data_IF_426015438654
#
_entry.id   IF_426015438654
#
_cell.length_a   1.000
_cell.length_b   1.000
_cell.length_c   1.000
_cell.angle_alpha   90.00
_cell.angle_beta   90.00
_cell.angle_gamma   90.00
#
_symmetry.space_group_name_H-M   'P 1'
#
loop_
_entity.id
_entity.type
_entity.pdbx_description
1 polymer ?
#
# COMPACT_ATOMS: atom_id res chain seq x y z
N UNK A 1 -59.60 17.10 7.15
CA UNK A 1 -58.77 16.06 5.79
C UNK A 1 -58.32 15.09 6.33
N UNK A 2 -58.73 13.86 5.65
CA UNK A 2 -57.66 12.57 5.79
C UNK A 2 -58.76 11.27 5.12
N UNK A 3 -57.54 10.84 3.91
CA UNK A 3 -57.75 9.80 2.58
C UNK A 3 -56.82 9.42 2.52
N UNK A 4 -56.65 7.81 3.22
CA UNK A 4 -55.81 6.88 2.70
C UNK A 4 -55.78 6.54 1.36
N UNK A 5 -54.97 5.95 0.32
CA UNK A 5 -54.92 4.87 -0.99
C UNK A 5 -53.90 3.95 -0.62
N UNK A 6 -54.95 2.83 -0.19
CA UNK A 6 -53.99 1.25 -0.91
C UNK A 6 -53.93 1.18 -2.65
N UNK A 7 -52.95 0.92 -2.77
CA UNK A 7 -53.52 0.13 -4.29
C UNK A 7 -52.20 -1.05 -4.26
N UNK A 8 -52.89 -2.32 -4.04
CA UNK A 8 -52.35 -3.43 -4.26
C UNK A 8 -52.65 -4.18 -6.18
N UNK A 9 -51.54 -4.37 -6.73
CA UNK A 9 -51.60 -5.00 -8.24
C UNK A 9 -50.47 -5.85 -8.03
N UNK A 10 -50.54 -7.41 -7.81
CA UNK A 10 -49.65 -7.93 -8.83
C UNK A 10 -49.49 -8.39 -9.70
N UNK A 11 -48.89 -8.85 -10.68
CA UNK A 11 -49.26 -9.77 -11.89
C UNK A 11 -48.32 -10.92 -11.72
N UNK A 12 -48.44 -12.00 -12.60
CA UNK A 12 -47.39 -13.51 -12.16
C UNK A 12 -46.18 -13.54 -13.75
N UNK A 13 -45.62 -14.42 -13.35
CA UNK A 13 -45.37 -15.61 -14.41
C UNK A 13 -45.48 -15.40 -15.34
N UNK A 14 -44.17 -15.53 -16.24
CA UNK A 14 -43.47 -16.64 -17.09
C UNK A 14 -42.18 -16.05 -17.62
N UNK A 15 -41.51 -16.74 -18.07
CA UNK A 15 -41.21 -18.43 -18.43
C UNK A 15 -40.57 -19.12 -17.82
N UNK A 16 -40.12 -20.54 -17.70
CA UNK A 16 -38.93 -21.73 -16.71
C UNK A 16 -38.21 -21.74 -18.64
N UNK A 17 -37.12 -21.62 -18.28
CA UNK A 17 -36.52 -22.43 -19.30
C UNK A 17 -34.91 -23.30 -18.64
N UNK A 18 -35.49 -24.69 -18.91
CA UNK A 18 -34.46 -25.30 -18.25
C UNK A 18 -32.75 -25.40 -18.57
N UNK A 19 -31.81 -25.28 -17.38
CA UNK A 19 -30.88 -25.52 -16.95
C UNK A 19 -30.49 -26.93 -16.28
N UNK A 20 -29.70 -27.70 -16.94
CA UNK A 20 -29.97 -29.09 -16.50
C UNK A 20 -29.13 -29.67 -15.35
N UNK A 21 -29.37 -30.72 -14.79
CA UNK A 21 -28.60 -30.90 -13.77
C UNK A 21 -27.20 -30.95 -13.76
N UNK A 22 -26.26 -29.44 -13.46
CA UNK A 22 -24.65 -29.84 -13.66
C UNK A 22 -24.25 -30.48 -12.41
N UNK A 23 -23.73 -31.91 -12.79
CA UNK A 23 -23.09 -32.73 -11.81
C UNK A 23 -22.31 -31.76 -11.52
N UNK A 24 -22.51 -31.34 -10.43
CA UNK A 24 -21.30 -31.31 -9.25
C UNK A 24 -20.15 -32.51 -8.93
N UNK A 25 -19.36 -33.08 -9.62
CA UNK A 25 -18.15 -33.64 -9.18
C UNK A 25 -17.30 -33.22 -8.27
N UNK A 26 -17.93 -33.05 -7.14
CA UNK A 26 -16.91 -33.01 -5.98
C UNK A 26 -15.76 -33.78 -5.75
N UNK A 27 -14.42 -33.09 -6.93
CA UNK A 27 -13.25 -33.77 -7.02
C UNK A 27 -12.98 -33.70 -5.38
N UNK A 28 -12.60 -35.18 -4.52
CA UNK A 28 -12.67 -35.04 -3.40
C UNK A 28 -10.51 -34.91 -3.53
N UNK A 29 -10.26 -33.52 -2.62
CA UNK A 29 -8.93 -33.35 -3.04
C UNK A 29 -8.79 -34.15 -1.48
N UNK A 30 -7.72 -35.06 -2.10
CA UNK A 30 -7.17 -36.22 -0.49
C UNK A 30 -6.36 -35.71 -0.01
N UNK A 31 -6.97 -35.76 1.61
CA UNK A 31 -6.61 -35.25 2.91
C UNK A 31 -4.84 -36.12 2.76
N UNK A 32 -3.64 -35.32 1.83
CA UNK A 32 -2.18 -35.80 2.14
C UNK A 32 -2.10 -34.69 3.01
N UNK A 33 -2.15 -35.18 4.70
CA UNK A 33 -1.32 -34.83 5.38
C UNK A 33 -0.05 -34.39 5.19
N UNK A 34 0.24 -32.98 5.37
CA UNK A 34 1.52 -32.49 5.61
C UNK A 34 2.11 -32.59 6.68
N UNK A 35 3.20 -33.36 6.85
CA UNK A 35 3.83 -33.50 8.52
C UNK A 35 4.19 -32.68 8.49
N UNK A 36 4.41 -32.09 10.04
CA UNK A 36 4.86 -31.35 10.97
C UNK A 36 6.36 -30.60 10.56
N UNK A 37 6.40 -29.87 10.04
CA UNK A 37 8.00 -29.26 9.60
C UNK A 37 7.82 -27.69 10.03
N UNK A 38 8.76 -27.41 11.14
CA UNK A 38 8.84 -25.92 11.44
C UNK A 38 9.41 -25.42 10.36
N UNK A 39 8.23 -24.44 9.83
CA UNK A 39 8.73 -23.29 8.84
C UNK A 39 10.14 -22.54 9.13
N UNK A 40 11.01 -22.50 8.38
CA UNK A 40 12.19 -22.43 8.68
C UNK A 40 12.73 -21.12 8.88
N UNK A 41 13.05 -19.87 9.73
CA UNK A 41 13.44 -18.92 9.77
C UNK A 41 14.33 -18.84 8.80
N UNK A 42 13.87 -18.40 7.58
CA UNK A 42 14.59 -17.87 6.72
C UNK A 42 13.78 -16.80 5.38
N UNK A 43 13.00 -16.23 5.31
CA UNK A 43 12.40 -15.09 5.11
C UNK A 43 13.41 -14.28 5.14
N UNK A 44 14.60 -14.37 3.99
CA UNK A 44 15.78 -13.21 4.64
C UNK A 44 15.70 -11.46 4.29
N UNK A 45 15.35 -11.09 5.64
CA UNK A 45 15.17 -9.78 5.87
C UNK A 45 16.42 -9.07 5.08
N UNK A 46 16.22 -8.33 4.02
CA UNK A 46 17.10 -7.37 2.95
C UNK A 46 17.38 -6.19 3.54
N UNK A 47 17.52 -6.23 5.47
CA UNK A 47 18.34 -4.95 5.72
C UNK A 47 19.47 -4.53 5.18
N UNK A 48 19.54 -3.21 5.05
CA UNK A 48 20.74 -2.91 4.20
C UNK A 48 21.69 -3.00 5.42
N UNK A 49 23.15 -3.97 5.81
CA UNK A 49 24.02 -3.77 6.96
C UNK A 49 25.01 -2.84 6.21
N UNK A 50 24.28 -1.64 6.69
CA UNK A 50 25.11 -0.55 5.98
C UNK A 50 25.58 0.19 7.92
N UNK A 51 26.16 0.53 8.18
CA UNK A 51 26.86 1.74 9.32
C UNK A 51 25.52 2.85 9.75
N UNK A 52 25.45 3.30 8.43
CA UNK A 52 24.09 3.98 7.99
C UNK A 52 22.92 3.58 9.28
N UNK A 53 22.20 2.26 9.17
CA UNK A 53 21.18 1.78 9.91
C UNK A 53 21.52 1.18 11.42
N UNK A 54 22.88 1.26 11.72
CA UNK A 54 23.20 1.70 13.34
C UNK A 54 22.61 1.97 14.12
N UNK A 55 21.73 1.26 15.17
CA UNK A 55 21.21 1.91 16.33
C UNK A 55 19.45 1.56 15.58
N UNK A 56 19.21 1.96 14.41
CA UNK A 56 17.96 1.77 14.00
C UNK A 56 17.11 0.63 14.69
N UNK A 57 16.24 0.63 15.53
CA UNK A 57 15.43 -0.13 16.05
C UNK A 57 14.09 -0.59 15.36
N UNK A 58 13.26 -1.09 14.63
CA UNK A 58 11.87 -1.98 14.49
C UNK A 58 11.79 -1.99 15.61
N UNK A 59 10.14 -1.01 15.64
CA UNK A 59 9.02 -1.06 16.43
C UNK A 59 9.71 0.03 17.47
N UNK A 60 8.08 0.33 18.07
CA UNK A 60 8.03 1.32 19.67
C UNK A 60 8.82 2.85 19.44
N UNK A 61 8.93 3.02 18.72
CA UNK A 61 9.30 5.15 18.48
C UNK A 61 7.58 5.77 18.44
N UNK A 62 7.36 6.85 19.23
CA UNK A 62 6.66 7.92 18.79
C UNK A 62 6.72 8.06 17.44
N UNK A 63 5.54 9.30 16.85
CA UNK A 63 5.54 10.09 16.00
C UNK A 63 6.75 10.87 15.71
N UNK A 64 6.40 11.78 17.01
CA UNK A 64 7.78 12.98 17.62
C UNK A 64 9.15 11.95 17.49
N UNK A 65 9.51 10.90 17.91
CA UNK A 65 11.02 10.13 17.78
C UNK A 65 10.91 10.06 16.52
N UNK A 66 10.08 9.45 15.99
CA UNK A 66 10.49 9.05 14.29
C UNK A 66 10.84 10.43 13.60
N UNK A 67 10.53 11.43 14.01
CA UNK A 67 11.08 12.68 13.21
C UNK A 67 11.93 13.22 13.85
N UNK A 68 12.83 12.90 15.06
CA UNK A 68 14.06 13.36 15.71
C UNK A 68 15.46 12.56 15.06
N UNK A 69 16.32 13.39 16.01
CA UNK A 69 17.85 13.10 15.98
C UNK A 69 18.24 11.77 14.66
N UNK A 70 18.94 10.86 14.53
CA UNK A 70 19.26 10.08 13.19
C UNK A 70 18.31 9.91 12.54
N UNK A 71 17.04 9.34 12.90
CA UNK A 71 15.62 9.21 11.87
C UNK A 71 15.39 9.91 10.86
N UNK A 72 15.23 11.20 11.52
CA UNK A 72 15.11 12.32 10.74
C UNK A 72 16.27 12.51 9.61
N UNK A 73 17.51 12.35 9.89
CA UNK A 73 18.30 12.35 9.19
C UNK A 73 17.93 11.39 7.99
N UNK A 74 17.60 10.15 7.66
CA UNK A 74 17.15 8.91 7.56
C UNK A 74 16.09 9.14 6.02
N UNK A 75 15.23 10.10 6.75
CA UNK A 75 14.18 10.96 6.60
C UNK A 75 14.09 12.02 5.15
N UNK A 76 14.96 12.98 5.68
CA UNK A 76 15.63 13.70 5.19
C UNK A 76 16.43 13.02 3.84
N UNK A 77 17.35 12.27 3.80
CA UNK A 77 17.74 11.63 2.89
C UNK A 77 16.92 11.22 2.06
N UNK A 78 16.09 10.07 2.49
CA UNK A 78 14.99 9.35 1.83
C UNK A 78 14.09 10.60 0.77
N UNK A 79 13.93 11.97 1.51
CA UNK A 79 12.80 13.10 0.43
C UNK A 79 14.16 13.14 -0.24
N UNK A 80 14.88 13.40 0.36
CA UNK A 80 15.92 14.29 -1.63
C UNK A 80 16.16 13.26 -2.85
N UNK A 81 15.67 11.91 -2.41
CA UNK A 81 15.49 10.82 -3.45
C UNK A 81 14.41 10.78 -4.36
N UNK A 82 13.05 11.34 -3.71
CA UNK A 82 11.82 11.39 -3.79
C UNK A 82 11.12 13.17 -4.33
N UNK A 83 12.00 13.67 -3.77
CA UNK A 83 11.48 15.38 -3.91
C UNK A 83 12.83 16.23 -3.94
N UNK A 84 13.48 15.92 -4.95
CA UNK A 84 14.04 16.80 -5.33
C UNK A 84 14.01 17.95 -5.69
N UNK A 85 14.41 18.89 -5.20
CA UNK A 85 13.66 20.27 -4.98
C UNK A 85 12.92 20.91 -3.60
N UNK A 86 12.13 20.08 -3.38
CA UNK A 86 11.93 20.22 -2.19
C UNK A 86 12.83 20.70 -0.43
N UNK A 87 13.25 21.01 0.14
CA UNK A 87 14.15 21.31 1.31
C UNK A 87 13.83 20.89 2.36
N UNK A 88 15.02 19.70 2.68
CA UNK A 88 14.75 19.05 3.58
C UNK A 88 14.86 19.48 5.15
N UNK A 89 14.72 21.06 5.51
CA UNK A 89 14.40 21.36 6.38
C UNK A 89 12.75 22.11 6.56
N UNK A 90 12.17 21.40 5.57
CA UNK A 90 10.61 21.98 5.44
C UNK A 90 9.89 20.85 6.18
N UNK A 91 8.89 21.37 6.80
CA UNK A 91 8.70 20.75 8.40
C UNK A 91 6.99 20.00 7.82
N UNK A 92 6.99 20.14 7.08
CA UNK A 92 5.20 19.66 6.44
C UNK A 92 5.93 19.53 4.61
N UNK A 93 5.50 18.82 4.09
CA UNK A 93 4.94 17.50 3.71
C UNK A 93 5.60 15.80 3.70
N UNK A 94 6.43 15.60 3.61
CA UNK A 94 6.96 14.39 2.53
C UNK A 94 7.57 13.71 4.50
N UNK A 95 8.22 14.40 5.10
CA UNK A 95 8.94 13.71 6.45
C UNK A 95 7.71 12.73 7.18
N UNK A 96 6.39 12.93 7.24
CA UNK A 96 5.76 12.78 8.01
C UNK A 96 5.00 11.26 6.94
N UNK A 97 4.99 11.41 5.69
CA UNK A 97 4.52 10.58 4.82
C UNK A 97 5.87 9.79 4.73
N UNK A 98 6.69 9.84 5.03
CA UNK A 98 8.02 8.75 4.77
C UNK A 98 7.97 8.20 6.80
N UNK A 99 7.90 8.52 7.40
CA UNK A 99 7.84 8.11 9.21
C UNK A 99 6.68 6.96 9.00
N UNK A 100 5.06 7.25 8.61
CA UNK A 100 4.17 7.11 8.37
C UNK A 100 4.41 5.40 7.38
N UNK A 101 5.27 5.95 6.57
CA UNK A 101 5.56 4.10 5.28
C UNK A 101 6.50 3.60 6.06
N UNK A 102 7.46 4.16 6.79
CA UNK A 102 8.48 4.05 7.60
C UNK A 102 7.77 2.63 8.50
N UNK A 103 6.71 3.13 9.53
CA UNK A 103 5.49 2.46 10.54
C UNK A 103 5.56 1.41 9.78
N UNK A 104 4.57 1.49 8.14
CA UNK A 104 3.96 0.62 8.03
C UNK A 104 4.42 -0.38 8.02
N UNK A 105 5.85 -0.22 7.03
CA UNK A 105 6.40 -1.88 6.68
C UNK A 105 7.41 -2.12 8.07
N UNK A 106 7.17 -1.42 8.82
CA UNK A 106 7.64 -2.45 10.47
C UNK A 106 6.29 -3.48 10.77
N UNK A 107 5.42 -2.98 10.68
CA UNK A 107 3.84 -4.17 10.88
C UNK A 107 4.40 -5.80 10.51
N UNK A 108 3.91 -6.45 11.23
CA UNK A 108 3.97 -7.74 11.05
C UNK A 108 3.62 -8.10 9.42
N UNK A 109 2.51 -7.50 8.95
CA UNK A 109 1.67 -7.78 7.70
C UNK A 109 1.25 -6.02 7.69
N UNK A 110 2.45 -5.85 6.42
CA UNK A 110 2.39 -4.45 5.96
C UNK A 110 1.02 -4.46 5.07
N UNK A 111 -0.03 -3.34 4.83
CA UNK A 111 -0.43 -2.79 4.37
C UNK A 111 0.31 -2.41 2.62
N UNK A 112 -0.34 -3.04 1.69
CA UNK A 112 0.69 -2.73 0.56
C UNK A 112 0.10 -0.98 0.11
N UNK A 113 -1.50 -0.69 -0.35
CA UNK A 113 -1.81 0.18 -0.73
C UNK A 113 -1.93 1.30 0.04
N UNK A 114 -1.75 1.26 2.07
CA UNK A 114 -1.03 2.32 2.73
C UNK A 114 0.12 2.83 2.34
N UNK A 115 1.03 2.01 2.05
CA UNK A 115 2.47 2.05 2.01
C UNK A 115 2.74 2.85 0.88
N UNK A 116 1.80 2.40 -0.05
CA UNK A 116 2.26 3.19 -1.93
C UNK A 116 1.61 4.05 -1.89
N UNK A 117 0.75 4.38 -1.09
CA UNK A 117 0.30 5.58 -1.37
C UNK A 117 0.78 7.04 -0.18
N UNK A 118 1.67 6.31 0.99
CA UNK A 118 2.63 7.34 1.22
C UNK A 118 3.59 7.62 0.56
N UNK A 119 4.40 6.67 -0.45
CA UNK A 119 5.58 6.91 -0.71
C UNK A 119 4.95 7.88 -2.06
N UNK A 120 4.08 7.29 -2.79
CA UNK A 120 3.43 8.43 -4.07
C UNK A 120 3.30 9.96 -3.35
N UNK A 121 2.55 10.56 -2.52
CA UNK A 121 2.29 11.55 -1.87
C UNK A 121 3.55 11.90 -1.78
N UNK A 122 4.83 11.40 -1.22
CA UNK A 122 6.09 11.63 -0.81
C UNK A 122 6.81 12.31 -1.94
N UNK A 123 6.38 11.70 -3.22
CA UNK A 123 7.33 11.54 -4.68
C UNK A 123 6.74 12.53 -6.13
N UNK A 124 7.88 13.44 -6.07
CA UNK A 124 7.64 14.34 -7.21
C UNK A 124 7.87 13.68 -8.70
N UNK A 125 9.33 12.93 -8.43
CA UNK A 125 9.87 11.78 -9.51
C UNK A 125 9.48 10.58 -9.39
N UNK A 126 9.60 9.80 -10.98
CA UNK A 126 9.24 8.42 -10.34
C UNK A 126 9.90 7.40 -9.78
N UNK A 127 8.73 6.98 -8.80
CA UNK A 127 9.39 5.69 -7.99
C UNK A 127 9.82 4.30 -8.63
N UNK A 128 10.84 3.86 -8.88
CA UNK A 128 11.69 3.42 -9.81
C UNK A 128 12.14 2.66 -9.35
N UNK A 129 12.20 1.13 -9.68
CA UNK A 129 12.34 -0.22 -8.68
C UNK A 129 14.27 0.39 -7.80
N UNK A 130 14.86 0.93 -8.82
CA UNK A 130 15.71 1.27 -8.09
C UNK A 130 15.80 2.23 -6.84
N UNK A 131 15.00 3.60 -6.92
CA UNK A 131 14.61 4.50 -6.31
C UNK A 131 14.02 3.65 -5.02
N UNK A 132 12.69 3.25 -5.13
CA UNK A 132 12.62 1.97 -4.31
C UNK A 132 13.23 1.42 -2.92
N UNK A 133 14.37 0.45 -3.78
CA UNK A 133 14.98 -0.30 -3.68
C UNK A 133 16.63 0.93 -2.70
N UNK A 134 16.73 2.35 -2.74
CA UNK A 134 17.13 2.83 -2.35
C UNK A 134 16.94 3.70 -1.09
N UNK A 135 15.41 4.60 -1.39
CA UNK A 135 14.92 4.68 -0.01
C UNK A 135 14.35 4.05 0.88
N UNK A 136 14.28 2.80 0.70
CA UNK A 136 13.95 1.20 1.87
C UNK A 136 15.26 1.73 2.82
N UNK A 137 16.93 1.42 1.26
CA UNK A 137 17.82 1.84 2.44
C UNK A 137 18.15 3.08 3.35
N UNK A 138 17.65 4.10 3.04
CA UNK A 138 17.93 4.83 3.64
C UNK A 138 17.11 5.07 4.57
N UNK A 139 16.28 4.68 4.99
CA UNK A 139 14.87 4.16 5.99
C UNK A 139 15.11 3.28 6.50
N UNK A 140 15.94 2.32 6.07
CA UNK A 140 16.18 1.48 6.99
C UNK A 140 15.59 -0.02 7.36
N UNK A 141 14.25 0.03 6.14
CA UNK A 141 13.03 -0.75 6.20
C UNK A 141 13.36 -1.87 5.33
N UNK A 142 13.05 -3.27 5.10
CA UNK A 142 13.08 -4.66 4.79
C UNK A 142 11.44 -4.62 4.52
N UNK A 143 11.11 -5.47 3.11
CA UNK A 143 10.05 -6.51 3.41
C UNK A 143 10.37 -7.25 2.11
N UNK A 144 9.59 -8.20 2.64
CA UNK A 144 9.41 -9.91 1.03
C UNK A 144 9.40 -8.97 -0.37
N UNK A 145 10.30 -9.75 -1.32
CA UNK A 145 10.17 -9.36 -2.58
C UNK A 145 9.08 -8.86 -3.23
N UNK A 146 8.07 -9.62 -3.31
CA UNK A 146 6.89 -9.48 -3.78
C UNK A 146 5.71 -8.52 -3.23
N UNK A 147 6.54 -8.22 -2.28
CA UNK A 147 5.50 -7.13 -1.24
C UNK A 147 6.25 -5.48 -1.53
N UNK A 148 7.10 -5.79 -1.51
CA UNK A 148 8.38 -4.67 -2.68
C UNK A 148 7.68 -4.32 -3.91
N UNK A 149 8.16 -5.31 -4.85
CA UNK A 149 7.62 -5.07 -6.20
C UNK A 149 6.40 -4.58 -6.27
N UNK A 150 4.93 -4.95 -5.55
CA UNK A 150 3.61 -4.56 -5.17
C UNK A 150 3.80 -3.45 -4.87
N UNK A 151 4.22 -2.82 -3.44
CA UNK A 151 4.26 -1.49 -3.41
C UNK A 151 4.66 -0.99 -4.53
N UNK A 152 5.94 -0.65 -4.95
CA UNK A 152 7.27 0.13 -6.00
C UNK A 152 5.86 0.26 -7.22
N UNK A 153 5.42 -0.74 -7.62
CA UNK A 153 4.19 -0.81 -9.00
C UNK A 153 2.88 0.40 -8.69
N UNK A 154 2.52 -0.09 -7.49
CA UNK A 154 1.39 0.94 -6.79
C UNK A 154 1.56 2.31 -6.84
N UNK A 155 2.81 2.64 -6.44
CA UNK A 155 3.21 4.18 -5.81
C UNK A 155 3.47 4.89 -7.20
N UNK A 156 4.41 4.03 -8.38
CA UNK A 156 4.09 4.99 -9.13
C UNK A 156 2.88 4.84 -10.02
N UNK A 157 2.12 4.08 -9.85
CA UNK A 157 0.40 4.37 -10.62
C UNK A 157 -0.29 5.27 -9.81
N UNK A 158 -0.10 5.26 -8.71
CA UNK A 158 -0.76 6.73 -8.05
C UNK A 158 -0.54 7.96 -7.99
N UNK A 159 1.24 8.29 -8.26
CA UNK A 159 1.71 9.31 -8.08
C UNK A 159 1.26 9.87 -9.81
N UNK A 160 1.25 8.99 -10.91
CA UNK A 160 1.50 9.35 -12.25
C UNK A 160 -0.25 9.71 -12.12
N UNK A 161 -1.25 9.20 -11.33
CA UNK A 161 -2.60 9.70 -11.24
C UNK A 161 -3.06 11.00 -11.32
N UNK A 162 -2.15 11.33 -9.50
CA UNK A 162 -1.97 12.53 -9.10
C UNK A 162 -1.46 13.84 -9.90
N UNK A 163 -0.33 13.29 -10.55
CA UNK A 163 0.54 14.31 -11.38
C UNK A 163 -0.60 14.44 -13.18
N UNK A 164 -1.64 13.54 -13.56
CA UNK A 164 -2.09 13.91 -14.23
C UNK A 164 -2.59 15.47 -14.87
N UNK A 165 -2.97 15.76 -15.70
CA UNK A 165 -3.50 16.98 -15.82
C UNK A 165 -5.36 16.84 -15.95
N UNK A 166 -6.10 17.35 -15.17
CA UNK A 166 -7.49 16.97 -14.51
C UNK A 166 -8.11 17.54 -15.93
N UNK A 167 -9.02 15.85 -16.83
CA UNK A 167 -9.68 16.66 -17.54
C UNK A 167 -10.89 16.89 -17.11
N UNK A 168 -10.95 18.51 -16.98
CA UNK A 168 -11.94 18.84 -16.11
C UNK A 168 -13.41 19.05 -16.93
N UNK A 169 -14.54 18.21 -16.77
CA UNK A 169 -15.79 18.04 -17.41
C UNK A 169 -16.59 19.81 -17.64
N UNK A 170 -16.30 20.26 -18.94
CA UNK A 170 -16.93 20.85 -19.39
C UNK A 170 -18.39 21.20 -19.04
N UNK A 171 -18.08 21.95 -18.24
CA UNK A 171 -19.77 22.42 -17.90
C UNK A 171 -21.01 22.57 -18.70
N UNK A 172 -21.47 21.95 -19.44
CA UNK A 172 -23.17 22.45 -19.27
C UNK A 172 -24.08 23.12 -18.65
N UNK A 173 -23.61 24.03 -18.88
CA UNK A 173 -24.90 25.06 -18.82
C UNK A 173 -26.30 25.54 -19.20
N UNK A 174 -27.34 24.71 -18.95
CA UNK A 174 -28.43 24.98 -19.73
C UNK A 174 -28.86 26.14 -20.47
#
# INVERSE_FOLDING_TARGET
MRKGKKYALGFAIVWGLAIGPILYTARAAESGTPHNKPIAEGVGKITPRSPWCSGYKLTGMTQEQRLSGKNLERLRAAQSELAPGFAAESVKTGLYLLADYQEELEKRRPDVTLAASYLALASTVPVTAARFRDVNALLCVSTAKVTAESIQKLAESLRKQDNAPSSQSKGSNP
#
